data_IF_117658862263
#
_entry.id   IF_117658862263
#
_cell.length_a   1.000
_cell.length_b   1.000
_cell.length_c   1.000
_cell.angle_alpha   90.00
_cell.angle_beta   90.00
_cell.angle_gamma   90.00
#
_symmetry.space_group_name_H-M   'P 1'
#
loop_
_entity.id
_entity.type
_entity.pdbx_description
1 polymer ?
#
# COMPACT_ATOMS: atom_id res chain seq x y z
N UNK A 1 -12.85 -15.69 -10.93
CA UNK A 1 -13.57 -14.29 -10.95
C UNK A 1 -11.76 -13.72 -11.04
N UNK A 2 -12.23 -12.66 -12.00
CA UNK A 2 -10.83 -11.42 -12.04
C UNK A 2 -10.67 -10.32 -11.44
N UNK A 3 -9.51 -10.38 -10.51
CA UNK A 3 -9.32 -9.39 -10.08
C UNK A 3 -7.78 -8.46 -10.29
N UNK A 4 -8.45 -7.24 -10.32
CA UNK A 4 -7.11 -6.50 -10.56
C UNK A 4 -7.46 -5.50 -9.44
N UNK A 5 -5.76 -4.72 -9.13
CA UNK A 5 -5.51 -3.41 -8.12
C UNK A 5 -6.11 -2.05 -9.09
N UNK A 6 -6.37 -1.20 -8.63
CA UNK A 6 -6.44 0.09 -9.34
C UNK A 6 -5.54 1.05 -8.91
N UNK A 7 -5.13 0.86 -7.36
CA UNK A 7 -4.02 2.15 -6.66
C UNK A 7 -3.54 1.23 -5.64
N UNK A 8 -2.79 1.55 -5.40
CA UNK A 8 -1.74 1.21 -4.28
C UNK A 8 -1.36 2.46 -3.51
N UNK A 9 -1.20 2.95 -2.40
CA UNK A 9 -0.88 4.56 -1.96
C UNK A 9 -0.14 3.54 -0.39
N UNK A 10 1.53 3.82 -0.89
CA UNK A 10 1.64 3.47 0.53
C UNK A 10 1.87 4.23 1.74
N UNK A 11 1.62 4.38 2.90
CA UNK A 11 2.14 4.93 3.61
C UNK A 11 3.25 5.40 4.61
N UNK A 12 3.13 6.79 4.94
CA UNK A 12 5.02 7.00 5.41
C UNK A 12 4.78 6.73 7.02
N UNK A 13 4.07 6.05 7.29
CA UNK A 13 4.37 6.04 8.96
C UNK A 13 5.17 4.75 9.24
N UNK A 14 6.61 5.11 9.72
CA UNK A 14 7.38 3.93 9.52
C UNK A 14 7.38 3.31 11.10
N UNK A 15 6.42 3.48 11.87
CA UNK A 15 6.20 3.10 13.32
C UNK A 15 4.61 2.45 12.62
N UNK A 16 4.20 2.27 11.96
CA UNK A 16 2.84 1.54 11.56
C UNK A 16 2.94 0.74 10.90
N UNK A 17 2.00 -0.56 11.19
CA UNK A 17 1.37 -1.57 11.00
C UNK A 17 1.49 -1.79 9.53
N UNK A 18 0.82 -1.31 9.13
CA UNK A 18 -0.07 -0.58 7.70
C UNK A 18 1.08 -0.19 6.66
N UNK A 19 1.34 -0.79 5.58
CA UNK A 19 2.30 -0.37 4.69
C UNK A 19 1.91 0.32 3.59
N UNK A 20 0.67 -0.01 3.16
CA UNK A 20 -0.06 0.32 1.97
C UNK A 20 -1.57 0.42 2.28
N UNK A 21 -1.83 0.92 1.34
CA UNK A 21 -4.13 0.92 1.16
C UNK A 21 -3.74 1.02 -0.17
N UNK A 22 -5.03 -0.42 -0.14
CA UNK A 22 -5.08 -0.37 -1.85
C UNK A 22 -6.63 -0.62 -2.47
N UNK A 23 -6.94 -0.39 -3.63
CA UNK A 23 -8.41 -0.16 -4.00
C UNK A 23 -8.02 -1.50 -5.09
N UNK A 24 -8.88 -2.98 -4.75
CA UNK A 24 -9.14 -3.41 -5.84
C UNK A 24 -10.52 -3.19 -6.68
N UNK A 25 -10.32 -4.22 -7.83
CA UNK A 25 -11.38 -4.49 -8.39
C UNK A 25 -12.07 -5.70 -9.35
N UNK A 26 -12.68 -6.02 -8.90
CA UNK A 26 -13.67 -7.51 -9.19
C UNK A 26 -14.36 -7.33 -10.74
N UNK A 27 -14.19 -8.42 -11.71
CA UNK A 27 -14.58 -8.51 -12.22
C UNK A 27 -14.83 -7.24 -13.31
N UNK A 28 -13.76 -6.18 -13.44
CA UNK A 28 -14.20 -4.68 -13.99
C UNK A 28 -15.07 -4.00 -13.54
N UNK A 29 -15.48 -4.06 -12.74
CA UNK A 29 -17.31 -3.58 -12.15
C UNK A 29 -17.61 -3.69 -10.77
N UNK A 30 -16.81 -3.63 -9.88
CA UNK A 30 -17.02 -3.62 -8.63
C UNK A 30 -15.44 -3.57 -7.89
N UNK A 31 -15.65 -2.46 -7.07
CA UNK A 31 -14.43 -1.99 -6.68
C UNK A 31 -14.42 -1.79 -4.77
N UNK A 32 -13.20 -2.55 -4.44
CA UNK A 32 -13.45 -2.23 -2.73
C UNK A 32 -12.28 -1.70 -2.91
N UNK A 33 -12.46 -0.95 -1.62
CA UNK A 33 -11.60 0.14 -0.86
C UNK A 33 -11.37 -0.48 0.60
N UNK A 34 -9.97 0.46 0.71
CA UNK A 34 -9.60 -0.32 2.78
C UNK A 34 -8.95 -1.68 2.54
N UNK A 35 -8.44 -2.18 1.47
CA UNK A 35 -7.48 -3.13 1.33
C UNK A 35 -6.13 -2.71 1.54
N UNK A 36 -5.75 -3.41 2.99
CA UNK A 36 -4.61 -3.05 3.25
C UNK A 36 -2.93 -4.00 3.54
N UNK A 37 -2.10 -3.38 3.17
CA UNK A 37 -1.21 -4.18 3.18
C UNK A 37 -0.78 -3.70 4.63
N UNK A 38 -0.43 -4.87 5.51
CA UNK A 38 0.46 -4.90 6.82
C UNK A 38 1.66 -5.58 7.11
N UNK A 39 2.42 -5.18 8.22
CA UNK A 39 3.63 -6.11 8.33
C UNK A 39 3.12 -6.67 9.91
N UNK A 40 3.31 -8.33 9.79
CA UNK A 40 3.08 -8.85 11.29
C UNK A 40 4.96 -8.48 12.40
N UNK A 41 4.37 -8.82 13.21
CA UNK A 41 5.73 -8.55 14.58
C UNK A 41 7.08 -9.92 13.89
N UNK A 42 6.38 -10.58 13.04
CA UNK A 42 7.31 -11.34 12.59
C UNK A 42 7.78 -11.32 11.03
N UNK A 43 7.51 -9.94 10.46
CA UNK A 43 8.44 -9.34 9.72
C UNK A 43 7.81 -9.89 8.14
N UNK A 44 6.47 -10.74 7.96
CA UNK A 44 5.74 -10.51 7.32
C UNK A 44 4.61 -10.33 6.68
N UNK A 45 4.61 -10.33 5.33
CA UNK A 45 3.75 -8.79 5.07
C UNK A 45 2.63 -9.98 4.05
N UNK A 46 1.49 -9.28 4.95
CA UNK A 46 -0.18 -10.46 4.60
C UNK A 46 -1.12 -8.97 4.41
N UNK A 47 -2.26 -9.26 3.91
CA UNK A 47 -3.23 -8.63 3.11
C UNK A 47 -4.44 -8.81 3.90
N UNK A 48 -5.08 -7.55 4.57
CA UNK A 48 -6.20 -7.57 5.05
C UNK A 48 -7.44 -6.76 4.26
N UNK A 49 -8.18 -7.46 4.21
CA UNK A 49 -9.79 -6.83 3.75
C UNK A 49 -10.38 -5.74 4.63
N UNK A 50 -10.92 -4.69 4.07
CA UNK A 50 -11.79 -4.00 4.96
C UNK A 50 -12.16 -4.57 6.06
N UNK A 51 -12.50 -3.99 7.12
CA UNK A 51 -12.84 -4.37 8.33
C UNK A 51 -13.94 -3.37 9.15
N UNK A 52 -15.08 -3.67 9.78
CA UNK A 52 -15.92 -2.66 10.12
C UNK A 52 -15.97 -2.83 11.78
N UNK A 53 -15.91 -2.18 12.45
CA UNK A 53 -16.28 -2.47 13.89
C UNK A 53 -17.54 -2.53 14.05
N UNK A 54 -17.53 -3.09 15.27
CA UNK A 54 -18.78 -3.28 16.47
C UNK A 54 -18.86 -3.34 17.88
N UNK A 55 -19.49 -3.61 18.78
CA UNK A 55 -19.79 -3.14 19.92
C UNK A 55 -19.92 -4.68 20.74
N UNK A 56 -19.43 -5.10 21.28
CA UNK A 56 -19.59 -6.46 21.76
C UNK A 56 -20.14 -6.31 23.30
N UNK A 57 -21.22 -5.84 23.42
CA UNK A 57 -21.98 -5.88 24.60
C UNK A 57 -21.26 -6.75 26.05
N UNK A 58 -20.98 -8.01 25.40
CA UNK A 58 -20.98 -9.03 26.78
C UNK A 58 -19.40 -8.95 27.16
N UNK A 59 -18.43 -8.42 26.34
CA UNK A 59 -17.21 -8.16 26.99
C UNK A 59 -16.71 -6.48 27.19
N UNK A 60 -18.38 -5.69 26.45
CA UNK A 60 -18.26 -4.41 26.57
C UNK A 60 -16.61 -3.39 26.14
N UNK A 61 -16.35 -4.74 24.70
CA UNK A 61 -15.02 -3.80 24.21
C UNK A 61 -15.74 -3.62 22.69
N UNK A 62 -14.72 -2.61 21.74
CA UNK A 62 -14.90 -2.49 20.39
C UNK A 62 -14.32 -3.51 20.15
N UNK A 63 -14.79 -4.04 18.52
CA UNK A 63 -14.43 -5.31 17.86
C UNK A 63 -14.45 -4.95 17.06
N UNK A 64 -13.71 -5.99 15.64
CA UNK A 64 -13.10 -5.87 14.36
C UNK A 64 -13.40 -6.83 13.84
N UNK A 65 -14.44 -6.94 12.33
CA UNK A 65 -14.09 -7.92 11.62
C UNK A 65 -14.46 -7.95 10.55
N UNK A 66 -13.94 -8.70 9.58
CA UNK A 66 -14.16 -8.33 7.74
C UNK A 66 -15.66 -7.80 7.95
N UNK A 67 -15.41 -6.98 6.72
CA UNK A 67 -16.63 -6.56 5.93
C UNK A 67 -17.11 -6.95 4.85
N UNK A 68 -16.16 -7.43 4.39
CA UNK A 68 -16.40 -8.38 3.24
C UNK A 68 -15.32 -9.52 3.22
N UNK A 69 -15.39 -11.09 2.49
CA UNK A 69 -14.49 -11.65 2.52
C UNK A 69 -14.57 -12.49 1.49
N UNK A 70 -13.45 -13.25 1.03
CA UNK A 70 -13.67 -14.22 -0.26
C UNK A 70 -14.54 -15.85 0.57
N UNK A 71 -15.17 -16.18 -0.35
CA UNK A 71 -15.82 -17.62 -0.03
C UNK A 71 -14.82 -18.95 0.48
N UNK A 72 -13.80 -19.21 -0.49
CA UNK A 72 -12.98 -19.83 -0.26
C UNK A 72 -10.99 -19.89 -0.02
N UNK A 73 -10.01 -20.35 0.05
CA UNK A 73 -8.87 -20.07 0.25
C UNK A 73 -8.32 -19.76 -0.61
N UNK A 74 -8.63 -20.57 -1.92
CA UNK A 74 -7.83 -20.09 -3.60
C UNK A 74 -7.96 -18.69 -3.77
N UNK A 75 -9.77 -18.01 -3.81
CA UNK A 75 -9.89 -16.38 -3.87
C UNK A 75 -9.26 -15.85 -3.00
N UNK A 76 -8.68 -16.28 -1.85
CA UNK A 76 -8.24 -15.53 -0.56
C UNK A 76 -6.89 -15.04 -1.00
N UNK A 77 -6.65 -16.51 -1.36
CA UNK A 77 -4.66 -16.34 -1.73
C UNK A 77 -4.60 -15.68 -2.69
N UNK A 78 -5.39 -15.82 -4.11
CA UNK A 78 -5.68 -14.88 -5.26
C UNK A 78 -5.81 -13.26 -5.53
N UNK A 79 -6.26 -12.97 -4.51
CA UNK A 79 -6.30 -11.68 -3.75
C UNK A 79 -5.17 -10.72 -3.49
N UNK A 80 -4.61 -11.73 -2.35
CA UNK A 80 -3.20 -11.77 -1.47
C UNK A 80 -1.88 -11.38 -2.39
N UNK A 81 -2.06 -12.59 -3.21
CA UNK A 81 -0.58 -12.24 -4.06
C UNK A 81 -0.92 -10.93 -4.94
N UNK A 82 -2.18 -10.70 -5.78
CA UNK A 82 -2.16 -9.75 -6.39
C UNK A 82 -2.03 -8.30 -5.74
N UNK A 83 -2.36 -8.14 -4.55
CA UNK A 83 -2.47 -7.16 -3.92
C UNK A 83 -0.53 -7.12 -3.45
N UNK A 84 0.24 -8.00 -3.20
CA UNK A 84 1.31 -7.68 -2.58
C UNK A 84 2.29 -7.48 -4.00
N UNK A 85 1.87 -8.40 -5.20
CA UNK A 85 2.55 -8.31 -6.26
C UNK A 85 2.66 -6.37 -6.63
N UNK A 86 1.40 -5.91 -6.55
CA UNK A 86 1.28 -4.40 -6.79
C UNK A 86 1.75 -4.13 -5.82
N UNK A 87 1.93 -4.36 -4.72
CA UNK A 87 2.44 -3.20 -3.37
C UNK A 87 3.77 -3.35 -4.21
N UNK A 88 4.61 -4.90 -4.10
CA UNK A 88 6.18 -4.72 -4.30
C UNK A 88 6.30 -4.22 -5.86
N UNK A 89 5.55 -3.80 -6.36
CA UNK A 89 5.94 -2.84 -7.42
C UNK A 89 5.96 -1.84 -7.67
N UNK A 90 4.80 -1.08 -6.41
CA UNK A 90 4.66 0.26 -6.06
C UNK A 90 6.05 0.69 -5.49
N UNK A 91 6.24 -0.09 -4.30
CA UNK A 91 7.50 0.37 -3.09
C UNK A 91 8.94 0.18 -4.36
N UNK A 92 9.16 -0.46 -5.47
CA UNK A 92 9.99 -0.66 -6.40
C UNK A 92 10.46 0.82 -7.47
N UNK A 93 8.75 1.88 -7.47
CA UNK A 93 8.67 2.45 -8.11
C UNK A 93 9.75 3.88 -7.45
N UNK A 94 9.11 3.47 -5.68
CA UNK A 94 9.21 5.03 -5.76
C UNK A 94 10.75 5.11 -4.31
N UNK A 95 10.90 3.23 -4.41
CA UNK A 95 12.38 3.44 -4.50
C UNK A 95 13.02 4.07 -5.36
N UNK A 96 13.45 3.93 -6.82
CA UNK A 96 13.78 4.35 -7.85
C UNK A 96 13.42 5.90 -7.85
N UNK A 97 12.50 6.49 -7.99
CA UNK A 97 12.01 8.29 -7.37
C UNK A 97 13.20 8.73 -6.86
N UNK A 98 12.80 7.89 -5.41
CA UNK A 98 13.84 8.39 -4.47
C UNK A 98 15.21 8.49 -5.06
N UNK A 99 15.93 7.81 -5.68
CA UNK A 99 17.30 7.84 -6.03
C UNK A 99 17.60 8.92 -7.17
N UNK A 100 16.51 9.02 -7.81
CA UNK A 100 16.57 10.03 -9.24
C UNK A 100 16.69 11.34 -8.54
N UNK A 101 15.80 11.46 -7.83
CA UNK A 101 16.45 12.82 -6.78
C UNK A 101 16.75 13.06 -6.00
N UNK A 102 17.73 11.96 -5.25
CA UNK A 102 19.07 12.26 -4.75
C UNK A 102 20.17 12.89 -6.02
N UNK A 103 19.75 11.99 -7.14
CA UNK A 103 21.07 11.85 -7.91
C UNK A 103 20.72 13.53 -8.40
N UNK A 104 19.92 13.74 -9.02
CA UNK A 104 19.49 14.93 -9.29
C UNK A 104 19.74 16.29 -8.37
N UNK A 105 19.78 16.12 -7.12
CA UNK A 105 19.97 16.89 -6.15
C UNK A 105 21.60 17.15 -5.59
N UNK A 106 22.29 15.80 -5.54
CA UNK A 106 23.79 15.85 -5.84
C UNK A 106 23.97 16.67 -7.41
N UNK A 107 23.49 16.42 -8.45
CA UNK A 107 24.02 17.07 -9.45
C UNK A 107 23.71 19.27 -9.15
N UNK A 108 22.43 19.44 -9.64
CA UNK A 108 22.05 20.84 -8.45
C UNK A 108 23.72 21.56 -7.48
N UNK A 109 23.81 20.35 -6.88
CA UNK A 109 24.91 20.84 -5.63
C UNK A 109 26.43 20.79 -6.55
N UNK A 110 26.54 19.95 -7.41
CA UNK A 110 27.75 20.15 -8.27
C UNK A 110 28.14 21.26 -8.69
N UNK A 111 26.83 21.92 -9.70
CA UNK A 111 26.29 23.05 -10.35
C UNK A 111 26.11 24.33 -9.85
N UNK A 112 26.20 24.33 -8.91
CA UNK A 112 25.76 25.33 -8.19
C UNK A 112 26.44 26.86 -8.37
N UNK A 113 27.36 26.58 -8.44
CA UNK A 113 28.24 27.73 -8.65
C UNK A 113 28.27 28.79 -10.42
N UNK A 114 27.71 27.79 -11.00
CA UNK A 114 27.44 27.96 -12.12
C UNK A 114 25.75 28.43 -12.37
N UNK A 115 24.96 28.02 -12.17
CA UNK A 115 23.60 28.10 -12.28
C UNK A 115 22.97 27.87 -10.75
N UNK A 116 22.26 28.17 -10.54
CA UNK A 116 21.38 28.65 -9.58
C UNK A 116 20.05 28.01 -9.49
N UNK A 117 20.02 28.00 -10.82
CA UNK A 117 18.53 27.81 -10.57
C UNK A 117 17.87 26.85 -11.25
N UNK A 118 17.89 26.58 -11.54
CA UNK A 118 17.44 26.06 -11.67
C UNK A 118 16.87 25.10 -11.19
N UNK A 119 16.48 25.44 -10.98
CA UNK A 119 15.92 24.51 -10.47
C UNK A 119 15.39 24.42 -10.07
N UNK A 120 14.96 23.80 -10.32
CA UNK A 120 14.20 23.18 -10.37
C UNK A 120 14.02 22.46 -9.98
N UNK A 121 13.90 22.05 -9.83
CA UNK A 121 14.12 21.54 -9.43
C UNK A 121 14.22 20.36 -9.02
N UNK A 122 13.32 20.10 -8.98
CA UNK A 122 13.94 19.26 -8.45
C UNK A 122 13.28 18.78 -7.70
#
# INVERSE_FOLDING_TARGET
MNVSVKHVNLTNDSNNITKAIATICIDESFNVEGVTVKRSKEDNLYVQLPQRSYYDKETQEKRYKDACYPTNKETREEISKIVLDAYNEKLKEHEENVQKKAKNSLKKAKSKDEEPEEEETL
#
